data_IF_980926877851
#
_entry.id   IF_980926877851
#
_cell.length_a   1.000
_cell.length_b   1.000
_cell.length_c   1.000
_cell.angle_alpha   90.00
_cell.angle_beta   90.00
_cell.angle_gamma   90.00
#
_symmetry.space_group_name_H-M   'P 1'
#
loop_
_entity.id
_entity.type
_entity.pdbx_description
1 polymer ?
#
# COMPACT_ATOMS: atom_id res chain seq x y z
N UNK A 1 -7.61 -10.55 17.61
CA UNK A 1 -8.64 -11.28 16.60
C UNK A 1 -7.73 -11.55 15.35
N UNK A 2 -7.24 -12.37 14.96
CA UNK A 2 -6.39 -12.36 13.47
C UNK A 2 -6.92 -11.74 12.48
N UNK A 3 -8.18 -11.58 11.52
CA UNK A 3 -9.16 -10.79 11.38
C UNK A 3 -9.01 -9.38 11.22
N UNK A 4 -9.29 -9.23 12.08
CA UNK A 4 -9.36 -7.70 12.30
C UNK A 4 -7.66 -6.88 12.34
N UNK A 5 -6.61 -7.78 12.97
CA UNK A 5 -4.99 -7.55 12.12
C UNK A 5 -4.90 -7.48 10.64
N UNK A 6 -5.94 -8.55 10.42
CA UNK A 6 -5.62 -8.92 8.78
C UNK A 6 -6.02 -7.31 8.03
N UNK A 7 -7.05 -7.32 8.61
CA UNK A 7 -8.07 -6.09 7.95
C UNK A 7 -7.58 -4.77 7.60
N UNK A 8 -7.06 -4.34 8.98
CA UNK A 8 -6.46 -3.26 9.61
C UNK A 8 -5.39 -2.86 8.75
N UNK A 9 -4.13 -4.28 8.39
CA UNK A 9 -3.25 -4.54 7.16
C UNK A 9 -3.33 -4.58 5.72
N UNK A 10 -4.66 -4.81 5.64
CA UNK A 10 -4.56 -4.62 4.26
C UNK A 10 -5.46 -3.23 3.87
N UNK A 11 -5.39 -2.44 5.42
CA UNK A 11 -6.26 -1.07 4.75
C UNK A 11 -7.60 -1.33 4.74
N UNK A 12 -8.43 -1.91 4.97
CA UNK A 12 -9.92 -2.23 5.39
C UNK A 12 -10.20 -2.23 6.68
N UNK A 13 -11.67 -1.75 7.01
CA UNK A 13 -12.18 -1.29 7.61
C UNK A 13 -13.11 -2.23 8.12
N UNK A 14 -13.77 -2.96 7.11
CA UNK A 14 -14.44 -4.22 7.43
C UNK A 14 -14.26 -5.60 7.36
N UNK A 15 -14.47 -6.54 7.12
CA UNK A 15 -14.06 -7.56 6.51
C UNK A 15 -15.60 -8.92 6.94
N UNK A 16 -15.15 -9.71 5.75
CA UNK A 16 -16.62 -10.47 5.75
C UNK A 16 -16.07 -12.01 5.56
N UNK A 17 -16.96 -13.17 6.78
CA UNK A 17 -16.60 -14.34 6.88
C UNK A 17 -18.13 -14.92 6.21
N UNK A 18 -17.82 -15.83 5.77
CA UNK A 18 -19.12 -16.79 5.54
C UNK A 18 -18.75 -18.01 6.56
N UNK A 19 -19.67 -18.49 7.05
CA UNK A 19 -19.54 -19.57 8.41
C UNK A 19 -20.87 -20.49 7.96
N UNK A 20 -20.79 -21.44 7.54
CA UNK A 20 -21.65 -22.00 7.14
C UNK A 20 -23.24 -21.39 6.22
N UNK A 21 -24.16 -21.18 6.72
CA UNK A 21 -25.88 -20.44 6.46
C UNK A 21 -25.10 -18.81 6.28
N UNK A 22 -24.46 -18.52 7.15
CA UNK A 22 -24.24 -17.27 7.57
C UNK A 22 -23.26 -16.26 7.26
N UNK A 23 -23.29 -15.01 7.10
CA UNK A 23 -22.24 -14.37 6.15
C UNK A 23 -21.89 -13.09 7.58
N UNK A 24 -21.21 -12.97 7.90
CA UNK A 24 -20.46 -12.40 9.14
C UNK A 24 -19.76 -11.01 9.09
N UNK A 25 -20.47 -9.92 9.31
CA UNK A 25 -19.48 -8.58 8.62
C UNK A 25 -19.33 -8.16 9.93
N UNK A 26 -17.99 -7.77 10.23
CA UNK A 26 -17.02 -7.58 11.07
C UNK A 26 -16.68 -5.92 10.90
N UNK A 27 -16.39 -5.20 11.72
CA UNK A 27 -15.85 -3.86 11.44
C UNK A 27 -14.47 -3.79 12.73
N UNK A 28 -13.74 -3.32 12.64
CA UNK A 28 -12.81 -3.08 13.25
C UNK A 28 -13.17 -2.01 14.43
N UNK A 29 -13.86 -1.32 14.13
CA UNK A 29 -14.33 -0.65 15.35
C UNK A 29 -15.72 -0.96 16.14
N UNK A 30 -16.15 -2.04 15.84
CA UNK A 30 -17.29 -2.90 16.40
C UNK A 30 -16.61 -3.97 17.67
N UNK A 31 -17.39 -4.13 18.41
CA UNK A 31 -17.41 -5.12 19.14
C UNK A 31 -17.96 -6.51 18.89
N UNK A 32 -19.00 -6.68 17.98
CA UNK A 32 -19.60 -7.74 17.95
C UNK A 32 -19.90 -7.83 15.80
N UNK A 33 -19.70 -8.95 15.13
CA UNK A 33 -20.02 -8.81 14.01
C UNK A 33 -21.80 -8.84 14.24
N UNK A 34 -22.00 -8.53 12.77
CA UNK A 34 -23.41 -8.13 12.35
C UNK A 34 -23.61 -9.53 11.16
N UNK A 35 -24.57 -10.58 11.38
CA UNK A 35 -24.86 -11.71 11.62
C UNK A 35 -26.03 -11.09 9.90
N UNK A 36 -25.76 -11.83 8.74
CA UNK A 36 -26.78 -12.01 7.75
C UNK A 36 -26.84 -13.22 6.84
N UNK A 37 -28.14 -13.87 6.66
CA UNK A 37 -28.59 -15.16 5.89
C UNK A 37 -27.81 -15.10 4.86
N UNK A 38 -26.99 -15.86 3.95
CA UNK A 38 -26.09 -16.61 2.94
C UNK A 38 -27.15 -15.93 1.78
N UNK A 39 -28.39 -16.58 1.93
CA UNK A 39 -29.53 -16.74 1.09
C UNK A 39 -29.79 -15.63 0.85
N UNK A 40 -30.02 -14.48 1.76
CA UNK A 40 -30.67 -12.97 1.62
C UNK A 40 -29.35 -12.66 0.88
N UNK A 41 -27.85 -12.64 1.35
CA UNK A 41 -26.91 -12.02 0.51
C UNK A 41 -27.02 -12.34 -0.85
N UNK A 42 -26.87 -13.54 -0.90
CA UNK A 42 -26.78 -14.06 -2.60
C UNK A 42 -28.09 -13.75 -3.60
N UNK A 43 -29.44 -13.68 -2.96
CA UNK A 43 -30.44 -13.18 -3.61
C UNK A 43 -30.83 -11.65 -4.05
N UNK A 44 -29.56 -10.93 -2.93
CA UNK A 44 -29.71 -8.99 -3.17
C UNK A 44 -28.11 -8.46 -3.28
N UNK A 45 -27.19 -9.34 -3.87
CA UNK A 45 -26.17 -9.27 -4.10
C UNK A 45 -25.33 -7.61 -4.20
N UNK A 46 -26.23 -7.04 -5.17
CA UNK A 46 -26.75 -5.75 -5.48
C UNK A 46 -26.73 -5.04 -3.88
N UNK A 47 -27.97 -5.01 -3.19
CA UNK A 47 -28.21 -4.33 -2.36
C UNK A 47 -26.93 -4.45 -1.20
N UNK A 48 -26.50 -5.58 -0.89
CA UNK A 48 -25.15 -6.17 0.16
C UNK A 48 -24.53 -5.13 -0.61
N UNK A 49 -23.75 -5.41 -1.73
CA UNK A 49 -22.70 -4.00 -2.20
C UNK A 49 -22.87 -2.94 -1.54
N UNK A 50 -24.36 -2.36 -2.29
CA UNK A 50 -24.38 -1.24 -1.62
C UNK A 50 -24.56 -0.62 -0.32
N UNK A 51 -24.46 -1.86 0.77
CA UNK A 51 -24.91 -1.50 2.22
C UNK A 51 -23.59 -1.60 2.80
N UNK A 52 -22.47 -2.41 2.42
CA UNK A 52 -21.25 -2.49 2.77
C UNK A 52 -20.29 -1.63 2.14
N UNK A 53 -20.70 -0.87 1.18
CA UNK A 53 -19.44 0.24 0.49
C UNK A 53 -19.62 1.16 0.92
N UNK A 54 -20.51 1.98 1.52
CA UNK A 54 -20.67 3.17 2.02
C UNK A 54 -19.59 3.00 3.22
N UNK A 55 -19.50 1.79 4.17
CA UNK A 55 -18.71 1.56 5.39
C UNK A 55 -17.33 1.22 5.09
N UNK A 56 -16.56 1.64 3.76
CA UNK A 56 -15.56 1.06 3.68
C UNK A 56 -14.71 2.53 3.64
N UNK A 57 -15.27 3.59 4.39
CA UNK A 57 -14.44 4.97 4.37
C UNK A 57 -13.19 4.82 5.60
N UNK A 58 -11.89 4.44 4.31
CA UNK A 58 -10.98 4.35 4.80
C UNK A 58 -9.97 5.22 5.76
N UNK A 59 -10.52 6.58 5.38
CA UNK A 59 -9.98 7.66 5.64
C UNK A 59 -10.22 8.31 7.34
N UNK A 60 -10.10 6.85 8.15
CA UNK A 60 -9.56 7.36 9.64
C UNK A 60 -8.62 7.33 10.05
N UNK A 61 -8.00 8.64 10.89
CA UNK A 61 -6.77 8.53 11.71
C UNK A 61 -6.46 7.60 12.09
N UNK A 62 -7.17 6.09 12.37
CA UNK A 62 -7.00 4.80 13.17
C UNK A 62 -6.55 4.47 11.78
N UNK A 63 -6.27 4.28 10.69
CA UNK A 63 -6.15 3.36 9.52
C UNK A 63 -4.61 3.12 9.31
N UNK A 64 -4.06 2.41 8.67
CA UNK A 64 -2.63 1.85 8.59
C UNK A 64 -2.20 3.16 7.96
N UNK A 65 -2.78 3.30 6.73
CA UNK A 65 -2.27 4.59 6.25
C UNK A 65 -1.71 5.65 6.77
N UNK A 66 -2.74 6.64 7.64
CA UNK A 66 -2.55 7.45 8.05
C UNK A 66 -0.87 7.44 9.41
N UNK A 67 -1.02 6.15 9.56
CA UNK A 67 -0.02 5.24 10.73
C UNK A 67 0.97 5.30 10.08
N UNK A 68 1.01 4.49 9.12
CA UNK A 68 2.37 4.26 8.35
C UNK A 68 2.87 5.95 7.75
N UNK A 69 2.31 6.94 7.23
CA UNK A 69 2.41 8.07 6.64
C UNK A 69 3.07 9.19 8.12
N UNK A 70 2.57 9.29 9.22
CA UNK A 70 2.99 9.58 10.41
C UNK A 70 4.04 9.67 10.72
N UNK A 71 4.75 8.10 10.79
CA UNK A 71 6.50 7.71 10.93
C UNK A 71 7.31 8.59 9.31
N UNK A 72 6.67 7.99 8.00
CA UNK A 72 7.00 9.15 7.08
C UNK A 72 7.82 10.22 7.34
N UNK A 73 6.86 10.89 7.60
CA UNK A 73 6.44 12.39 7.83
C UNK A 73 7.96 12.48 9.00
N UNK A 74 7.73 12.06 9.97
CA UNK A 74 8.95 11.68 11.38
C UNK A 74 10.09 11.66 10.36
N UNK A 75 10.17 10.86 9.99
CA UNK A 75 11.51 10.79 8.72
C UNK A 75 12.01 11.53 7.83
N UNK A 76 11.27 11.97 7.42
CA UNK A 76 11.66 13.25 5.87
C UNK A 76 11.95 14.37 6.99
N UNK A 77 11.28 14.88 8.32
CA UNK A 77 11.56 16.17 8.73
C UNK A 77 13.14 15.56 9.11
N UNK A 78 13.27 14.38 9.35
CA UNK A 78 14.83 14.57 10.58
C UNK A 78 15.47 14.63 9.40
N UNK A 79 15.93 13.56 8.23
CA UNK A 79 16.52 13.57 7.06
C UNK A 79 16.65 15.04 6.22
N UNK A 80 15.29 15.80 6.41
CA UNK A 80 15.15 17.11 5.72
C UNK A 80 16.50 18.19 6.83
N UNK A 81 16.66 18.05 7.95
CA UNK A 81 17.30 18.79 9.00
C UNK A 81 18.70 18.36 8.64
N UNK A 82 19.43 17.28 7.59
CA UNK A 82 20.40 16.84 7.20
C UNK A 82 20.84 16.93 6.40
N UNK A 83 19.61 17.80 5.41
CA UNK A 83 20.06 17.93 3.87
C UNK A 83 19.95 16.74 2.57
N UNK A 84 18.82 15.57 3.64
CA UNK A 84 18.87 14.11 3.10
C UNK A 84 17.11 13.73 3.34
N UNK A 85 16.41 14.45 2.83
CA UNK A 85 14.88 14.37 2.68
C UNK A 85 14.57 13.74 1.23
N UNK A 86 15.15 13.96 0.25
CA UNK A 86 15.16 13.38 -0.71
C UNK A 86 14.73 11.54 -0.93
N UNK A 87 15.32 11.46 0.56
CA UNK A 87 15.83 9.86 0.04
C UNK A 87 14.69 9.61 1.45
N UNK A 88 13.58 10.07 2.12
CA UNK A 88 13.07 9.45 2.98
C UNK A 88 11.83 8.05 2.86
N UNK A 89 11.69 8.42 1.26
CA UNK A 89 10.90 7.36 0.76
C UNK A 89 11.49 5.73 0.92
N UNK A 90 13.32 5.65 0.53
CA UNK A 90 14.53 4.77 0.42
C UNK A 90 14.56 4.04 2.29
N UNK A 91 14.29 4.83 3.11
CA UNK A 91 14.22 4.81 4.62
C UNK A 91 13.04 4.49 5.03
N UNK A 92 11.81 4.47 4.93
CA UNK A 92 10.78 4.37 5.00
C UNK A 92 10.64 2.45 4.25
N UNK A 93 11.26 2.22 3.14
CA UNK A 93 11.03 1.03 2.35
C UNK A 93 12.37 0.14 2.92
N UNK A 94 13.15 0.29 3.32
CA UNK A 94 14.17 0.03 4.14
C UNK A 94 13.45 -0.96 5.26
N UNK A 95 12.99 0.24 6.55
CA UNK A 95 12.26 -0.26 7.88
C UNK A 95 10.96 -1.28 7.32
N UNK A 96 10.14 -1.12 6.53
CA UNK A 96 9.25 -2.16 6.03
C UNK A 96 9.98 -3.04 5.94
N UNK A 97 11.07 -3.60 4.89
CA UNK A 97 11.75 -4.77 4.55
C UNK A 97 12.58 -5.07 6.01
N UNK A 98 13.20 -4.58 6.72
CA UNK A 98 13.61 -4.58 8.11
C UNK A 98 12.50 -5.61 8.77
N UNK A 99 11.36 -4.73 8.89
CA UNK A 99 10.18 -5.63 9.63
C UNK A 99 9.87 -7.16 8.64
N UNK A 100 9.43 -7.28 7.82
CA UNK A 100 9.72 -8.31 6.92
C UNK A 100 10.05 -9.58 6.99
N UNK A 101 11.68 -8.79 7.04
CA UNK A 101 12.45 -10.08 7.11
C UNK A 101 13.24 -10.37 8.67
N UNK A 102 12.34 -9.81 9.63
CA UNK A 102 12.81 -9.85 11.23
C UNK A 102 14.21 -9.53 11.77
N UNK A 103 14.77 -8.62 11.33
CA UNK A 103 15.70 -7.77 10.93
C UNK A 103 16.56 -6.60 10.42
N UNK A 104 17.86 -6.17 10.68
CA UNK A 104 18.40 -5.65 10.09
C UNK A 104 18.97 -6.10 8.94
N UNK A 105 18.85 -5.28 7.53
CA UNK A 105 19.58 -5.82 6.14
C UNK A 105 20.34 -5.25 5.78
N UNK A 106 21.75 -6.40 5.62
CA UNK A 106 22.88 -6.05 5.47
C UNK A 106 22.63 -5.09 3.68
N UNK A 107 24.08 -4.88 3.08
CA UNK A 107 24.01 -4.67 1.84
C UNK A 107 23.80 -5.75 1.11
N UNK A 108 24.80 -6.89 1.06
CA UNK A 108 24.57 -7.72 0.56
C UNK A 108 23.09 -8.15 -0.07
N UNK A 109 21.88 -7.57 0.63
CA UNK A 109 20.57 -8.21 0.20
C UNK A 109 19.98 -6.87 -0.06
N UNK A 110 20.42 -5.64 -0.13
CA UNK A 110 19.56 -4.76 -0.70
C UNK A 110 18.88 -4.76 -2.12
N UNK A 111 20.25 -5.22 -3.08
CA UNK A 111 19.23 -5.21 -4.55
C UNK A 111 18.30 -6.21 -4.79
N UNK A 112 18.01 -7.45 -4.21
CA UNK A 112 16.96 -8.29 -3.89
C UNK A 112 15.82 -7.64 -3.57
N UNK A 113 15.88 -7.10 -2.50
CA UNK A 113 14.60 -5.80 -1.66
C UNK A 113 14.65 -4.93 -2.96
N UNK A 114 15.17 -4.76 -4.22
CA UNK A 114 14.89 -3.58 -5.09
C UNK A 114 15.49 -2.02 -4.30
N UNK A 115 16.23 -1.82 -3.43
CA UNK A 115 16.59 -0.94 -2.65
C UNK A 115 17.67 -0.36 -3.20
N UNK A 116 18.21 1.02 -3.29
CA UNK A 116 19.54 1.41 -3.78
C UNK A 116 20.33 0.83 -2.94
N UNK A 117 21.98 0.68 -3.79
CA UNK A 117 22.88 0.23 -3.08
C UNK A 117 23.31 1.66 -1.73
N UNK A 118 23.03 2.93 -2.01
CA UNK A 118 23.26 3.82 -1.25
C UNK A 118 22.44 3.73 0.48
N UNK A 119 21.11 2.96 0.03
CA UNK A 119 20.46 2.84 1.24
C UNK A 119 20.99 3.05 2.76
N UNK A 120 22.03 2.08 2.59
CA UNK A 120 22.73 2.15 4.24
C UNK A 120 23.00 3.52 4.71
N UNK A 121 23.76 4.22 3.72
CA UNK A 121 24.21 5.40 3.99
C UNK A 121 23.22 6.49 4.50
N UNK A 122 21.97 6.07 3.89
CA UNK A 122 20.82 7.41 4.22
C UNK A 122 20.51 7.15 5.56
N UNK A 123 20.60 5.77 5.56
CA UNK A 123 19.70 5.17 7.03
C UNK A 123 20.62 5.14 8.49
N UNK A 124 21.93 5.59 7.92
CA UNK A 124 23.03 5.40 8.87
C UNK A 124 23.11 6.71 9.48
N UNK A 125 22.16 7.79 8.55
CA UNK A 125 22.09 9.18 9.19
C UNK A 125 20.82 9.40 10.53
N UNK A 126 20.06 8.40 10.46
CA UNK A 126 18.93 8.31 10.93
C UNK A 126 19.59 7.82 12.70
N UNK A 127 19.51 9.04 13.53
CA UNK A 127 19.72 8.40 14.87
C UNK A 127 18.84 8.07 15.72
N UNK A 128 17.92 8.01 15.04
CA UNK A 128 15.90 7.58 15.86
C UNK A 128 15.67 6.57 14.66
N UNK A 129 16.04 5.79 13.97
CA UNK A 129 15.73 5.04 12.84
C UNK A 129 14.93 3.71 13.80
N UNK A 130 15.86 3.85 15.05
CA UNK A 130 15.40 2.30 15.83
C UNK A 130 14.00 2.53 16.58
N UNK A 131 13.60 4.29 17.05
CA UNK A 131 12.36 4.23 17.45
C UNK A 131 11.33 4.06 16.26
N UNK A 132 11.81 4.94 15.60
CA UNK A 132 10.78 4.70 14.31
C UNK A 132 10.32 3.46 13.87
N UNK A 133 11.42 2.01 13.79
CA UNK A 133 11.59 1.18 13.16
C UNK A 133 10.50 0.32 14.75
N UNK A 134 10.45 0.35 15.69
CA UNK A 134 10.15 -0.11 17.28
C UNK A 134 8.32 0.01 16.79
N UNK A 135 8.03 1.84 16.75
CA UNK A 135 6.89 2.30 16.61
C UNK A 135 5.90 1.81 14.96
N UNK A 136 6.55 1.33 14.19
CA UNK A 136 6.19 0.42 13.17
C UNK A 136 5.75 -0.85 13.09
N UNK A 137 6.48 -1.67 14.10
CA UNK A 137 6.54 -3.19 14.57
C UNK A 137 5.53 -3.19 15.73
N UNK A 138 5.31 -2.37 16.94
CA UNK A 138 4.24 -2.08 17.65
C UNK A 138 2.90 -2.11 17.35
N UNK A 139 2.69 -1.51 16.30
CA UNK A 139 1.77 -0.96 15.31
C UNK A 139 0.51 -0.19 16.12
N UNK A 140 -0.55 0.27 15.91
CA UNK A 140 -1.31 0.81 16.91
C UNK A 140 -2.81 -0.07 17.04
N UNK A 141 -3.24 0.06 18.35
CA UNK A 141 -4.41 -0.20 19.34
C UNK A 141 -4.43 -1.74 18.87
N UNK A 142 -2.84 -2.81 19.15
CA UNK A 142 -2.90 -3.87 19.62
C UNK A 142 -2.79 -4.78 18.37
N UNK A 143 -2.54 -4.02 16.74
CA UNK A 143 -2.52 -4.27 15.98
C UNK A 143 -1.34 -4.09 15.44
N UNK A 144 -0.64 -5.14 14.76
CA UNK A 144 0.64 -4.79 14.15
C UNK A 144 0.99 -5.17 12.53
N UNK A 145 1.78 -4.20 12.55
CA UNK A 145 2.06 -3.79 10.66
C UNK A 145 2.47 -5.67 10.12
N UNK A 146 1.11 -6.06 9.60
CA UNK A 146 1.96 -7.25 7.98
C UNK A 146 2.19 -6.09 6.90
N UNK A 147 3.36 -6.20 6.49
CA UNK A 147 4.38 -5.40 5.60
C UNK A 147 3.65 -5.94 4.10
N UNK A 148 3.18 -7.64 4.14
CA UNK A 148 3.22 -7.70 2.76
C UNK A 148 1.47 -7.62 2.08
N UNK A 149 0.67 -7.56 3.30
CA UNK A 149 -0.80 -7.28 3.08
C UNK A 149 -0.87 -5.74 3.25
N UNK A 150 -0.07 -4.83 3.72
CA UNK A 150 0.10 -3.40 3.49
C UNK A 150 0.95 -3.02 1.52
N UNK A 151 1.58 -3.57 1.70
CA UNK A 151 2.28 -3.44 0.36
C UNK A 151 1.57 -4.07 -0.77
N UNK A 152 0.20 -5.37 -0.51
CA UNK A 152 -0.86 -6.06 -1.61
C UNK A 152 -1.67 -4.42 -1.64
N UNK A 153 -2.28 -4.18 -0.75
CA UNK A 153 -3.85 -3.63 -0.72
C UNK A 153 -3.27 -1.92 -0.41
N UNK A 154 -2.14 -1.41 -0.15
CA UNK A 154 -2.12 0.59 0.08
C UNK A 154 -0.79 0.85 -0.53
N UNK A 155 -0.14 0.13 -1.12
CA UNK A 155 1.17 0.23 -1.37
C UNK A 155 0.92 1.95 -2.40
N UNK A 156 -0.14 1.93 -3.38
CA UNK A 156 -0.11 2.85 -4.55
C UNK A 156 -0.68 4.11 -3.66
N UNK A 157 -1.36 3.74 -2.63
CA UNK A 157 -2.09 5.11 -1.53
C UNK A 157 -0.46 5.91 -0.68
N UNK A 158 -0.17 4.77 -0.32
CA UNK A 158 0.98 5.57 0.45
C UNK A 158 2.26 5.95 -0.47
N UNK A 159 2.37 5.06 -1.61
CA UNK A 159 3.70 6.07 -2.54
C UNK A 159 2.72 6.95 -2.85
N UNK A 160 1.61 7.67 -3.43
CA UNK A 160 1.07 9.05 -3.33
C UNK A 160 0.75 9.95 -2.56
N UNK A 161 0.26 9.60 -1.12
CA UNK A 161 0.61 10.33 0.01
C UNK A 161 1.70 10.56 0.05
N UNK A 162 3.05 10.31 0.41
CA UNK A 162 4.87 10.27 0.18
C UNK A 162 4.89 11.22 -0.93
N UNK A 163 4.49 11.30 -2.38
CA UNK A 163 4.76 11.50 -3.13
C UNK A 163 4.36 13.41 -2.41
N UNK A 164 2.73 13.16 -2.53
CA UNK A 164 2.61 14.34 -2.22
C UNK A 164 2.94 15.38 -1.15
N UNK A 165 3.67 15.04 -0.23
CA UNK A 165 4.29 14.97 1.21
C UNK A 165 5.62 15.77 0.98
N UNK A 166 6.10 14.95 0.20
CA UNK A 166 7.87 15.33 -0.98
C UNK A 166 7.33 16.33 -1.75
N UNK A 167 6.54 16.40 -2.49
CA UNK A 167 6.46 18.11 -3.20
C UNK A 167 6.01 18.90 -2.66
N UNK A 168 4.73 18.89 -2.34
CA UNK A 168 3.90 20.27 -2.12
C UNK A 168 4.48 20.50 -0.52
N UNK A 169 4.72 19.64 0.73
CA UNK A 169 5.22 20.22 1.62
C UNK A 169 5.71 21.61 1.50
N UNK A 170 5.31 22.97 1.52
CA UNK A 170 6.36 24.08 1.48
C UNK A 170 6.88 24.09 2.82
N UNK A 171 7.75 24.75 2.58
CA UNK A 171 8.65 25.24 3.57
C UNK A 171 7.77 25.80 4.81
N UNK A 172 7.54 24.88 5.78
CA UNK A 172 7.09 25.74 7.01
C UNK A 172 7.47 27.21 6.89
N UNK A 173 7.06 28.42 6.78
CA UNK A 173 7.17 29.27 7.27
C UNK A 173 6.65 29.51 8.45
N UNK A 174 7.28 29.86 9.73
CA UNK A 174 6.90 29.95 10.95
C UNK A 174 5.49 30.36 11.34
N UNK A 175 5.01 31.05 9.79
CA UNK A 175 3.59 31.80 10.40
C UNK A 175 2.90 31.24 9.21
N UNK A 176 2.71 30.28 8.83
CA UNK A 176 1.48 29.73 7.93
C UNK A 176 1.20 28.31 8.56
N UNK A 177 0.10 27.99 9.15
CA UNK A 177 -0.80 27.03 9.27
C UNK A 177 -1.62 26.77 7.89
N UNK A 178 -0.80 26.53 7.17
CA UNK A 178 -1.92 26.12 6.20
C UNK A 178 -1.89 24.86 6.08
N UNK A 179 -3.20 24.29 6.10
CA UNK A 179 -4.13 23.07 6.07
C UNK A 179 -3.38 22.62 4.68
N UNK A 180 -2.87 21.74 4.95
CA UNK A 180 -2.20 20.87 3.39
C UNK A 180 -3.39 20.29 2.65
N UNK A 181 -4.36 20.06 3.23
CA UNK A 181 -6.16 19.69 2.48
C UNK A 181 -6.67 21.33 1.70
N UNK A 182 -6.06 22.53 1.49
CA UNK A 182 -6.85 23.13 0.50
C UNK A 182 -5.63 23.63 -0.47
N UNK A 183 -4.34 23.31 -0.62
CA UNK A 183 -3.45 23.32 -1.17
C UNK A 183 -2.89 22.90 -2.46
N UNK A 184 -3.64 21.08 -2.36
CA UNK A 184 -3.54 19.93 -3.34
C UNK A 184 -5.01 19.57 -4.04
N UNK A 185 -4.14 20.26 -5.51
CA UNK A 185 -5.74 19.93 -6.48
C UNK A 185 -4.59 18.54 -7.38
N UNK A 186 -5.70 17.32 -6.92
CA UNK A 186 -4.55 16.25 -8.00
C UNK A 186 -4.87 16.08 -8.89
N UNK A 187 -5.85 17.03 -9.70
CA UNK A 187 -6.10 17.37 -10.95
C UNK A 187 -5.41 17.69 -11.56
N UNK A 188 -3.87 18.45 -10.90
CA UNK A 188 -3.08 19.54 -11.62
C UNK A 188 -1.99 18.54 -12.17
N UNK A 189 -1.67 17.73 -11.40
CA UNK A 189 -0.52 16.66 -11.51
C UNK A 189 -0.22 15.50 -12.06
N UNK A 190 -1.87 14.91 -12.09
CA UNK A 190 -1.87 13.81 -13.47
C UNK A 190 -1.59 12.55 -11.92
N UNK A 191 -1.45 12.68 -10.79
CA UNK A 191 -1.01 12.03 -10.02
C UNK A 191 -1.99 11.19 -9.01
N UNK A 192 -3.01 9.93 -9.58
CA UNK A 192 -3.53 9.67 -9.57
C UNK A 192 -3.31 7.77 -8.86
N UNK A 193 -3.88 7.49 -8.09
CA UNK A 193 -3.48 5.87 -7.43
C UNK A 193 -4.84 5.09 -8.25
N UNK A 194 -4.55 3.91 -8.66
CA UNK A 194 -5.16 3.18 -9.58
C UNK A 194 -5.73 2.25 -8.59
N UNK A 195 -7.26 1.94 -8.18
CA UNK A 195 -7.71 1.16 -7.59
C UNK A 195 -7.25 -0.30 -7.59
N UNK A 196 -6.85 -0.93 -6.82
CA UNK A 196 -6.20 -2.46 -6.80
C UNK A 196 -7.69 -3.60 -7.96
N UNK A 197 -9.01 -2.93 -7.28
CA UNK A 197 -10.13 -3.95 -8.51
C UNK A 197 -9.99 -3.40 -10.02
N UNK A 198 -9.75 -1.74 -9.93
CA UNK A 198 -9.67 -1.87 -11.45
C UNK A 198 -8.23 -1.82 -12.40
N UNK A 199 -7.53 -1.88 -12.02
CA UNK A 199 -6.41 -2.76 -12.55
C UNK A 199 -6.40 -3.97 -12.61
N UNK A 200 -6.87 -4.25 -12.25
CA UNK A 200 -7.32 -6.52 -11.84
C UNK A 200 -8.12 -6.65 -13.00
N UNK A 201 -9.27 -5.66 -12.62
CA UNK A 201 -10.32 -5.81 -13.92
C UNK A 201 -9.75 -6.06 -15.83
N UNK A 202 -8.80 -4.64 -15.78
CA UNK A 202 -8.32 -4.27 -17.03
C UNK A 202 -7.16 -5.38 -17.42
N UNK A 203 -6.06 -5.67 -16.31
CA UNK A 203 -4.98 -6.99 -16.29
C UNK A 203 -6.08 -8.24 -16.67
N UNK A 204 -6.89 -8.74 -15.87
CA UNK A 204 -7.07 -9.73 -16.38
C UNK A 204 -8.02 -10.05 -17.94
N UNK A 205 -9.26 -8.68 -18.64
CA UNK A 205 -9.02 -8.56 -19.53
C UNK A 205 -8.08 -8.39 -20.72
N UNK A 206 -6.67 -7.53 -20.35
CA UNK A 206 -5.91 -7.74 -21.92
C UNK A 206 -4.83 -9.06 -21.58
N UNK A 207 -4.91 -9.89 -20.57
CA UNK A 207 -3.90 -11.50 -20.24
C UNK A 207 -4.69 -12.02 -21.20
N UNK A 208 -6.37 -12.29 -20.81
CA UNK A 208 -7.24 -12.94 -21.52
C UNK A 208 -6.91 -12.84 -23.32
N UNK A 209 -7.37 -11.16 -23.64
CA UNK A 209 -7.06 -10.98 -25.23
C UNK A 209 -5.98 -11.37 -25.97
N UNK A 210 -4.73 -11.44 -24.84
CA UNK A 210 -3.34 -11.96 -25.34
C UNK A 210 -2.50 -12.91 -25.79
N UNK A 211 -4.00 -13.82 -25.58
CA UNK A 211 -3.40 -15.82 -25.56
C UNK A 211 -1.86 -15.69 -25.50
N UNK A 212 -1.92 -15.67 -24.25
CA UNK A 212 -0.62 -16.22 -24.18
C UNK A 212 0.06 -17.57 -23.67
N UNK A 213 -0.83 -18.21 -24.07
CA UNK A 213 -0.57 -20.16 -23.84
C UNK A 213 0.14 -20.59 -24.12
N UNK A 214 0.81 -20.45 -25.38
CA UNK A 214 2.07 -20.76 -26.29
C UNK A 214 3.17 -20.12 -26.22
N UNK A 215 3.33 -19.23 -25.45
CA UNK A 215 4.59 -18.28 -25.34
C UNK A 215 5.39 -18.88 -24.25
N UNK A 216 6.60 -18.53 -24.69
CA UNK A 216 7.72 -19.01 -24.17
C UNK A 216 8.10 -17.61 -23.34
N UNK A 217 8.51 -16.69 -24.15
CA UNK A 217 8.31 -15.51 -23.14
C UNK A 217 7.66 -13.98 -23.26
N UNK A 218 7.03 -13.63 -22.35
CA UNK A 218 5.97 -12.19 -22.58
C UNK A 218 6.85 -11.04 -21.44
N UNK A 219 6.61 -9.92 -22.64
CA UNK A 219 7.53 -8.71 -22.35
C UNK A 219 6.00 -7.88 -21.68
N UNK A 220 5.99 -6.65 -20.61
CA UNK A 220 4.63 -6.27 -19.88
C UNK A 220 5.43 -4.92 -19.59
N UNK A 221 4.82 -3.71 -20.71
CA UNK A 221 5.15 -2.15 -20.48
C UNK A 221 4.09 -1.59 -19.90
N UNK A 222 4.39 -1.17 -18.65
CA UNK A 222 3.60 0.58 -18.20
C UNK A 222 4.23 1.66 -18.62
N UNK A 223 3.55 2.41 -19.32
CA UNK A 223 4.77 3.57 -19.47
C UNK A 223 4.29 5.05 -18.55
N UNK A 224 3.52 4.57 -17.70
CA UNK A 224 2.83 5.50 -16.65
C UNK A 224 2.67 4.75 -15.66
N UNK A 225 3.76 3.64 -14.50
CA UNK A 225 3.52 2.99 -13.88
C UNK A 225 3.31 3.49 -12.36
N UNK A 226 3.28 4.41 -11.84
CA UNK A 226 3.59 5.34 -10.79
C UNK A 226 3.99 3.82 -9.62
N UNK A 227 3.42 3.80 -8.71
CA UNK A 227 3.20 2.51 -8.03
C UNK A 227 3.64 1.56 -8.40
N UNK A 228 3.44 1.15 -9.29
CA UNK A 228 3.81 -0.52 -10.38
C UNK A 228 2.20 -1.41 -10.26
N UNK A 229 1.19 -0.89 -9.78
CA UNK A 229 0.14 -1.49 -9.49
C UNK A 229 -0.66 -2.40 -10.70
N UNK A 230 -0.52 -2.31 -11.75
CA UNK A 230 -0.90 -2.71 -13.22
C UNK A 230 0.23 -3.88 -13.52
N UNK A 231 1.42 -3.54 -12.91
CA UNK A 231 2.99 -4.94 -13.49
C UNK A 231 2.47 -5.87 -12.30
N UNK A 232 1.67 -5.15 -10.87
CA UNK A 232 1.97 -6.47 -10.20
C UNK A 232 0.41 -6.99 -10.44
N UNK A 233 -0.56 -6.53 -10.80
CA UNK A 233 -1.53 -7.24 -10.87
C UNK A 233 -1.14 -8.32 -11.99
N UNK A 234 -0.28 -8.03 -13.16
CA UNK A 234 -0.45 -9.07 -14.09
C UNK A 234 0.96 -9.76 -13.83
N UNK A 235 1.56 -9.69 -12.83
CA UNK A 235 2.86 -10.68 -12.61
C UNK A 235 1.81 -12.07 -11.46
N UNK A 236 0.92 -11.10 -10.58
CA UNK A 236 -0.29 -12.11 -9.98
C UNK A 236 -0.81 -12.86 -11.07
N UNK A 237 -1.65 -12.35 -11.37
CA UNK A 237 -2.83 -13.00 -12.70
C UNK A 237 -1.67 -14.06 -13.53
N UNK A 238 -0.87 -13.92 -14.12
CA UNK A 238 0.28 -14.50 -14.65
C UNK A 238 0.41 -16.13 -14.24
N UNK A 239 0.95 -15.79 -12.89
CA UNK A 239 1.31 -16.84 -11.40
C UNK A 239 -0.06 -17.50 -11.27
N UNK A 240 -1.13 -17.04 -11.64
CA UNK A 240 -2.66 -17.63 -10.99
C UNK A 240 -3.07 -18.96 -12.42
N UNK A 241 -2.27 -17.90 -13.47
CA UNK A 241 -2.81 -18.94 -14.59
C UNK A 241 -1.49 -20.29 -14.90
N UNK A 242 -0.86 -19.88 -14.03
CA UNK A 242 0.69 -20.85 -14.02
C UNK A 242 1.31 -20.69 -15.27
N UNK A 243 1.06 -19.25 -15.67
CA UNK A 243 2.36 -19.25 -16.81
C UNK A 243 3.88 -19.12 -16.55
N UNK A 244 4.92 -20.47 -16.98
CA UNK A 244 5.94 -20.77 -16.61
C UNK A 244 6.57 -20.30 -17.75
N UNK A 245 6.25 -19.19 -18.41
CA UNK A 245 7.28 -18.83 -19.79
C UNK A 245 8.02 -17.87 -19.11
N UNK A 246 8.94 -17.10 -19.34
CA UNK A 246 9.67 -16.08 -18.70
C UNK A 246 9.30 -14.71 -19.10
N UNK A 247 8.96 -13.74 -18.09
CA UNK A 247 8.59 -12.71 -17.65
C UNK A 247 9.35 -11.26 -17.47
N UNK A 248 9.29 -10.36 -18.63
CA UNK A 248 10.15 -9.27 -18.29
C UNK A 248 9.01 -7.80 -18.28
N UNK A 249 9.52 -7.15 -17.45
CA UNK A 249 8.57 -6.21 -17.11
C UNK A 249 9.18 -4.80 -16.55
N UNK A 250 8.26 -3.62 -17.75
CA UNK A 250 9.34 -2.43 -17.52
C UNK A 250 8.20 -1.23 -17.22
N UNK A 251 8.39 -0.84 -16.29
CA UNK A 251 8.06 0.79 -15.69
C UNK A 251 8.11 1.70 -16.07
N UNK A 252 7.66 2.77 -16.62
CA UNK A 252 7.86 3.69 -16.70
C UNK A 252 7.39 4.91 -16.06
N UNK A 253 7.76 5.76 -15.34
CA UNK A 253 7.05 7.17 -15.01
C UNK A 253 8.15 8.24 -14.70
N UNK A 254 7.53 9.77 -14.50
CA UNK A 254 7.92 10.55 -14.75
C UNK A 254 8.67 11.41 -13.51
N UNK A 255 7.96 10.47 -12.25
CA UNK A 255 8.46 10.88 -10.93
C UNK A 255 9.90 10.73 -10.44
#
# INVERSE_FOLDING_TARGET
DAYKQQAWSSNMRNYIRVIGDDVMLYSIAEKSPECISKSLVLNNMEKFYQYISPRQDVHTVEGIVPFVMKEFRGIRNWLREKNVAESSMTALLYMLASIKNNGKIGNDNLASLGLPDNTLDIVGHLTTMDEHLQHLREGMNGFHLDVSLLLRHAAGQLFEEANYIAKFDPQLSLFTNYDIKYAYDPQKLGAFYTPTYLARSIVEKVIKESHIEDKEEISILDPACGSGEFLVEALRQLKTLGFAGKVKVYGWDVS
#
